data_IF_275104529203
#
_entry.id   IF_275104529203
#
_cell.length_a   1.000
_cell.length_b   1.000
_cell.length_c   1.000
_cell.angle_alpha   90.00
_cell.angle_beta   90.00
_cell.angle_gamma   90.00
#
_symmetry.space_group_name_H-M   'P 1'
#
loop_
_entity.id
_entity.type
_entity.pdbx_description
1 polymer ?
#
# COMPACT_ATOMS: atom_id res chain seq x y z
N UNK A 1 1.88 12.78 18.77
CA UNK A 1 2.48 12.22 18.73
C UNK A 1 1.06 10.65 18.86
N UNK A 2 1.95 9.79 17.85
CA UNK A 2 1.08 8.45 17.42
C UNK A 2 2.45 7.42 17.50
N UNK A 3 1.87 6.34 17.93
CA UNK A 3 2.97 4.88 17.74
C UNK A 3 1.94 3.70 16.96
N UNK A 4 2.83 3.31 16.47
CA UNK A 4 2.26 1.79 15.03
C UNK A 4 2.65 0.58 15.64
N UNK A 5 1.85 -0.21 16.20
CA UNK A 5 2.56 -1.62 16.91
C UNK A 5 3.08 -1.93 15.39
N UNK A 6 4.21 -2.99 15.80
CA UNK A 6 4.90 -3.81 14.51
C UNK A 6 3.88 -4.83 13.58
N UNK A 7 4.35 -4.12 12.55
CA UNK A 7 3.60 -5.51 11.11
C UNK A 7 1.65 -4.93 11.03
N UNK A 8 1.24 -3.83 12.06
CA UNK A 8 -0.09 -3.28 12.05
C UNK A 8 -0.34 -2.43 10.16
N UNK A 9 -1.28 -2.43 9.65
CA UNK A 9 -0.85 -1.71 8.72
C UNK A 9 -1.60 0.08 8.79
N UNK A 10 -1.02 1.12 8.45
CA UNK A 10 -1.53 2.19 9.05
C UNK A 10 -1.00 3.06 7.60
N UNK A 11 -1.57 4.14 7.81
CA UNK A 11 -1.60 5.45 6.59
C UNK A 11 -1.15 6.44 6.94
N UNK A 12 -1.29 7.73 6.67
CA UNK A 12 -0.96 8.82 6.77
C UNK A 12 -1.39 9.81 5.62
N UNK A 13 -2.67 10.86 5.98
CA UNK A 13 -3.07 11.88 4.62
C UNK A 13 -3.34 13.50 5.53
N UNK A 14 -2.57 14.05 4.82
CA UNK A 14 -2.90 15.42 4.80
C UNK A 14 -4.09 15.93 4.16
N UNK A 15 -5.10 16.53 5.23
CA UNK A 15 -5.77 16.86 5.19
C UNK A 15 -6.54 18.36 5.30
N UNK A 16 -5.02 18.80 5.42
CA UNK A 16 -5.18 20.71 5.51
C UNK A 16 -4.64 21.02 4.30
N UNK A 17 -4.81 23.06 4.18
CA UNK A 17 -4.08 22.80 3.01
C UNK A 17 -2.79 23.68 2.49
N UNK A 18 -2.26 23.37 3.44
CA UNK A 18 -0.49 23.80 4.28
C UNK A 18 0.08 22.28 4.05
N UNK A 19 1.65 22.59 3.59
CA UNK A 19 2.36 21.48 3.21
C UNK A 19 3.14 20.76 5.11
N UNK A 20 2.25 19.66 5.11
CA UNK A 20 2.47 19.23 6.66
C UNK A 20 4.43 18.14 6.31
N UNK A 21 4.60 18.22 7.44
CA UNK A 21 5.83 17.00 7.75
C UNK A 21 5.86 16.48 9.26
N UNK A 22 6.35 15.05 9.07
CA UNK A 22 6.27 14.25 10.50
C UNK A 22 7.81 14.00 10.46
N UNK A 23 8.27 13.46 11.69
CA UNK A 23 9.10 13.02 12.06
C UNK A 23 8.60 11.42 12.59
N UNK A 24 9.60 10.51 11.94
CA UNK A 24 9.56 9.20 12.84
C UNK A 24 10.56 8.49 13.05
N UNK A 25 10.42 7.34 14.15
CA UNK A 25 11.87 7.08 14.42
C UNK A 25 11.23 5.29 14.97
N UNK A 26 12.19 4.24 14.41
CA UNK A 26 11.90 3.17 14.08
C UNK A 26 12.94 2.15 15.49
N UNK A 27 12.60 0.93 15.91
CA UNK A 27 13.45 0.22 17.10
C UNK A 27 13.95 -0.53 16.25
N UNK A 28 14.59 -0.63 15.03
CA UNK A 28 15.02 -1.44 14.08
C UNK A 28 16.26 -0.57 12.98
N UNK A 29 17.45 -1.17 12.87
CA UNK A 29 18.33 -0.40 12.01
C UNK A 29 18.00 -0.87 10.77
N UNK A 30 17.21 -1.64 10.54
CA UNK A 30 16.42 -2.58 8.79
C UNK A 30 14.59 -2.45 9.25
N UNK A 31 14.31 -1.72 9.50
CA UNK A 31 12.32 -1.58 9.47
C UNK A 31 11.99 -1.95 8.73
N UNK A 32 12.38 -2.25 7.33
CA UNK A 32 11.40 -2.32 5.71
C UNK A 32 10.14 -1.93 5.92
N UNK A 33 9.84 -1.63 4.73
CA UNK A 33 8.42 -0.84 4.38
C UNK A 33 8.17 -2.02 3.24
N UNK A 34 6.59 -2.29 3.68
CA UNK A 34 5.60 -2.68 2.43
C UNK A 34 4.66 -1.74 2.44
N UNK A 35 4.44 -1.66 0.89
CA UNK A 35 3.51 -0.13 0.39
C UNK A 35 2.66 -1.57 -0.03
N UNK A 36 1.48 -1.50 0.05
CA UNK A 36 0.20 -2.58 0.31
C UNK A 36 0.04 -2.48 -1.52
N UNK A 37 -0.28 -1.17 -1.65
CA UNK A 37 -0.83 -0.87 -3.38
C UNK A 37 0.38 -1.22 -4.25
N UNK A 38 1.18 -0.99 -3.97
CA UNK A 38 2.44 -1.58 -5.25
C UNK A 38 2.90 -2.74 -5.05
N UNK A 39 2.67 -3.49 -3.94
CA UNK A 39 3.39 -4.47 -3.65
C UNK A 39 2.01 -5.67 -4.24
N UNK A 40 0.86 -5.12 -4.33
CA UNK A 40 -0.37 -5.91 -5.01
C UNK A 40 -0.74 -5.95 -6.16
N UNK A 41 -0.35 -4.55 -6.88
CA UNK A 41 -0.77 -4.36 -8.05
C UNK A 41 0.79 -3.91 -8.60
N UNK A 42 1.70 -3.72 -8.15
CA UNK A 42 2.54 -3.07 -9.31
C UNK A 42 4.68 -4.12 -9.08
N UNK A 43 4.00 -5.15 -8.61
CA UNK A 43 4.83 -6.07 -8.29
C UNK A 43 5.33 -6.83 -9.91
N UNK A 44 6.90 -6.97 -9.87
CA UNK A 44 7.36 -7.94 -11.04
C UNK A 44 8.15 -8.93 -10.75
N UNK A 45 7.48 -10.04 -10.83
CA UNK A 45 6.00 -10.36 -11.91
C UNK A 45 4.73 -9.70 -11.32
N UNK A 46 3.48 -9.56 -12.18
CA UNK A 46 2.30 -9.18 -11.90
C UNK A 46 1.65 -10.32 -11.28
N UNK A 47 1.29 -10.27 -10.08
CA UNK A 47 0.11 -10.99 -9.21
C UNK A 47 -0.93 -11.89 -10.36
N UNK A 48 -1.55 -13.25 -10.64
CA UNK A 48 -2.29 -13.51 -11.49
C UNK A 48 -3.62 -12.76 -11.31
N UNK A 49 -4.46 -12.09 -12.05
CA UNK A 49 -5.79 -11.62 -12.03
C UNK A 49 -6.78 -12.77 -11.25
N UNK A 50 -6.43 -13.74 -11.46
CA UNK A 50 -7.70 -14.68 -10.99
C UNK A 50 -7.70 -14.56 -9.12
N UNK A 51 -6.13 -14.60 -8.61
CA UNK A 51 -6.15 -14.83 -7.41
C UNK A 51 -6.68 -13.08 -6.82
N UNK A 52 -6.31 -12.20 -7.50
CA UNK A 52 -6.93 -10.25 -6.96
C UNK A 52 -8.32 -10.83 -6.83
N UNK A 53 -8.99 -11.50 -8.38
CA UNK A 53 -10.41 -11.04 -8.71
C UNK A 53 -11.31 -12.21 -6.96
N UNK A 54 -10.24 -13.10 -6.98
CA UNK A 54 -11.22 -13.93 -6.10
C UNK A 54 -10.91 -13.10 -4.59
N UNK A 55 -9.76 -12.86 -4.67
CA UNK A 55 -9.74 -12.13 -3.31
C UNK A 55 -10.20 -10.67 -2.62
N UNK A 56 -10.20 -9.96 -3.47
CA UNK A 56 -11.36 -8.85 -3.71
C UNK A 56 -12.78 -9.27 -4.02
N UNK A 57 -13.16 -10.10 -4.73
CA UNK A 57 -14.67 -10.13 -5.14
C UNK A 57 -14.87 -9.44 -6.24
N UNK A 58 -13.77 -8.73 -6.91
CA UNK A 58 -14.34 -8.23 -8.27
C UNK A 58 -13.69 -8.79 -9.82
N UNK A 59 -14.51 -8.01 -11.16
CA UNK A 59 -14.31 -9.28 -11.99
C UNK A 59 -13.07 -8.26 -12.55
N UNK A 60 -12.84 -8.62 -13.79
CA UNK A 60 -11.48 -8.59 -14.28
C UNK A 60 -11.20 -6.79 -14.41
N UNK A 61 -11.93 -6.07 -15.44
CA UNK A 61 -12.50 -5.17 -15.46
C UNK A 61 -11.63 -4.20 -14.62
N UNK A 62 -12.46 -4.12 -13.07
CA UNK A 62 -11.89 -3.37 -12.18
C UNK A 62 -10.25 -4.11 -11.56
N UNK A 63 -9.68 -5.20 -11.64
CA UNK A 63 -8.35 -4.94 -11.29
C UNK A 63 -7.62 -5.13 -12.48
N UNK A 64 -7.92 -5.06 -13.72
CA UNK A 64 -7.05 -4.09 -14.95
C UNK A 64 -7.34 -2.62 -14.98
N UNK A 65 -8.23 -1.97 -14.27
CA UNK A 65 -8.31 -0.53 -13.92
C UNK A 65 -6.92 -0.05 -12.95
N UNK A 66 -7.35 -1.00 -11.94
CA UNK A 66 -6.33 -0.57 -10.68
C UNK A 66 -4.80 -1.09 -11.22
N UNK A 67 -4.62 -2.34 -11.75
CA UNK A 67 -3.61 -2.62 -12.48
C UNK A 67 -2.75 -1.52 -13.28
N UNK A 68 -3.63 -0.98 -14.13
CA UNK A 68 -2.62 0.30 -14.73
C UNK A 68 -2.64 1.62 -13.90
N UNK A 69 -2.64 1.85 -12.96
CA UNK A 69 -2.20 2.92 -12.13
C UNK A 69 -0.75 2.27 -10.86
N UNK A 70 -0.28 1.44 -11.60
CA UNK A 70 0.81 0.86 -10.69
C UNK A 70 2.01 0.04 -11.90
N UNK A 71 1.93 0.01 -13.32
CA UNK A 71 3.04 0.04 -14.12
C UNK A 71 3.64 -1.17 -14.19
#
# INVERSE_FOLDING_TARGET
>A
MFVVPRGLVHFQMNVGDETALIYTAFNSHLPGTVFVSSNLFGTRPSLPDDVLMKAFQVNKSVIDQINSKFG
#
